data_IF_978760337005
#
_entry.id   IF_978760337005
#
_cell.length_a   1.000
_cell.length_b   1.000
_cell.length_c   1.000
_cell.angle_alpha   90.00
_cell.angle_beta   90.00
_cell.angle_gamma   90.00
#
_symmetry.space_group_name_H-M   'P 1'
#
loop_
_entity.id
_entity.type
_entity.pdbx_description
1 polymer ?
#
# COMPACT_ATOMS: atom_id res chain seq x y z
N UNK A 1 6.96 40.26 36.13
CA UNK A 1 6.13 39.21 35.96
C UNK A 1 5.67 38.49 36.86
N UNK A 2 4.92 37.27 37.65
CA UNK A 2 5.07 36.89 38.37
C UNK A 2 5.78 35.42 38.32
N UNK A 3 6.31 35.26 39.10
CA UNK A 3 6.82 33.42 38.96
C UNK A 3 6.31 31.96 38.61
N UNK A 4 4.68 32.76 39.03
CA UNK A 4 3.91 31.75 38.28
C UNK A 4 3.42 31.77 36.98
N UNK A 5 3.58 33.44 35.78
CA UNK A 5 3.54 33.54 34.70
C UNK A 5 4.71 32.79 33.81
N UNK A 6 5.59 32.63 34.57
CA UNK A 6 6.75 32.43 33.99
C UNK A 6 6.98 30.55 33.59
N UNK A 7 6.48 30.34 34.79
CA UNK A 7 6.47 28.72 34.91
C UNK A 7 5.44 28.11 33.75
N UNK A 8 4.52 28.93 34.11
CA UNK A 8 3.03 28.63 32.83
C UNK A 8 3.57 28.81 31.76
N UNK A 9 4.43 30.13 31.28
CA UNK A 9 5.23 30.15 29.79
C UNK A 9 5.89 29.02 29.42
N UNK A 10 6.43 28.16 30.32
CA UNK A 10 7.93 27.14 30.20
C UNK A 10 7.32 26.07 29.94
N UNK A 11 5.74 26.16 30.80
CA UNK A 11 4.99 24.51 30.60
C UNK A 11 5.00 24.61 29.32
N UNK A 12 3.76 25.65 28.62
CA UNK A 12 3.54 25.81 27.34
C UNK A 12 4.70 25.74 26.23
N UNK A 13 5.76 25.89 26.47
CA UNK A 13 6.90 26.16 25.57
C UNK A 13 7.35 24.45 25.19
N UNK A 14 7.27 23.29 26.68
CA UNK A 14 7.65 22.37 26.72
C UNK A 14 6.63 21.27 26.10
N UNK A 15 5.04 21.98 26.17
CA UNK A 15 4.40 21.09 25.44
C UNK A 15 4.38 21.72 24.38
N UNK A 16 4.17 22.28 23.66
CA UNK A 16 4.55 22.84 22.31
C UNK A 16 5.77 21.76 21.54
N UNK A 17 6.77 22.02 22.36
CA UNK A 17 8.32 21.43 21.97
C UNK A 17 7.47 19.28 21.61
N UNK A 18 7.01 18.95 23.16
CA UNK A 18 6.63 17.55 22.41
C UNK A 18 5.57 17.63 21.82
N UNK A 19 4.86 18.12 21.39
CA UNK A 19 3.51 17.84 20.47
C UNK A 19 4.53 17.73 19.06
N UNK A 20 5.44 18.62 18.72
CA UNK A 20 6.38 18.70 17.65
C UNK A 20 7.33 17.31 17.84
N UNK A 21 7.87 16.90 18.81
CA UNK A 21 8.58 15.55 18.64
C UNK A 21 7.97 14.23 18.68
N UNK A 22 6.20 14.49 18.50
CA UNK A 22 5.34 13.66 18.58
C UNK A 22 5.48 13.16 17.12
N UNK A 23 5.03 14.67 16.25
CA UNK A 23 4.37 14.73 14.94
C UNK A 23 5.89 14.18 13.98
N UNK A 24 7.17 14.74 14.58
CA UNK A 24 8.34 14.22 13.80
C UNK A 24 8.31 12.67 13.78
N UNK A 25 8.11 12.08 15.04
CA UNK A 25 8.42 10.61 15.22
C UNK A 25 6.86 10.13 14.54
N UNK A 26 5.44 10.68 14.29
CA UNK A 26 4.75 9.96 12.81
C UNK A 26 5.38 10.32 11.37
N UNK A 27 6.24 9.29 11.35
CA UNK A 27 6.59 9.17 10.03
C UNK A 27 8.03 8.22 9.78
N UNK A 28 8.66 8.27 10.95
CA UNK A 28 9.86 7.66 10.81
C UNK A 28 9.46 6.34 11.07
N UNK A 29 10.32 5.26 10.36
CA UNK A 29 9.95 4.13 10.43
C UNK A 29 10.68 3.37 11.84
N UNK A 30 9.84 2.84 12.55
CA UNK A 30 10.10 1.80 13.68
C UNK A 30 10.12 0.50 12.76
N UNK A 31 11.38 -0.19 13.45
CA UNK A 31 12.32 -1.60 13.05
C UNK A 31 11.49 -2.61 13.96
N UNK A 32 10.54 -3.72 13.35
CA UNK A 32 10.14 -4.01 14.29
C UNK A 32 10.78 -5.56 14.60
N UNK A 33 12.16 -5.76 14.78
CA UNK A 33 13.09 -6.72 14.77
C UNK A 33 14.27 -5.96 15.42
N UNK A 34 14.27 -7.59 16.83
CA UNK A 34 15.54 -7.16 17.61
C UNK A 34 16.85 -7.80 16.91
N UNK A 35 17.82 -7.27 17.57
CA UNK A 35 19.48 -8.26 16.76
C UNK A 35 19.05 -9.77 16.63
N UNK A 36 19.86 -10.04 15.84
CA UNK A 36 19.68 -11.32 15.54
C UNK A 36 17.93 -12.03 15.34
N UNK A 37 17.54 -11.47 15.61
CA UNK A 37 15.66 -11.76 14.73
C UNK A 37 15.64 -12.43 13.16
N UNK A 38 15.24 -13.66 13.07
CA UNK A 38 15.20 -13.68 11.69
C UNK A 38 14.45 -13.09 11.03
N UNK A 39 14.77 -13.07 9.75
CA UNK A 39 13.57 -12.36 9.29
C UNK A 39 13.36 -12.82 7.11
N UNK A 40 12.43 -12.60 7.05
CA UNK A 40 12.49 -13.04 5.40
C UNK A 40 12.48 -11.74 4.36
N UNK A 41 13.36 -12.08 3.62
CA UNK A 41 13.65 -10.90 2.43
C UNK A 41 13.05 -11.26 0.88
N UNK A 42 12.63 -10.38 0.14
CA UNK A 42 11.97 -10.62 -1.32
C UNK A 42 12.74 -10.26 -1.82
N UNK A 43 13.92 -11.07 -2.25
CA UNK A 43 14.63 -10.74 -3.64
C UNK A 43 14.52 -9.83 -4.55
N UNK A 44 15.01 -9.36 -5.05
CA UNK A 44 14.38 -8.72 -6.74
C UNK A 44 14.43 -9.60 -7.91
N UNK A 45 14.56 -11.04 -7.81
CA UNK A 45 13.92 -12.06 -8.61
C UNK A 45 13.19 -12.98 -8.25
N UNK A 46 12.53 -12.49 -7.24
CA UNK A 46 11.26 -13.24 -6.63
C UNK A 46 11.77 -14.39 -5.61
N UNK A 47 13.39 -14.35 -5.10
CA UNK A 47 13.71 -15.64 -4.29
C UNK A 47 13.37 -14.77 -3.07
N UNK A 48 12.78 -16.36 -1.82
CA UNK A 48 12.51 -15.44 -0.39
C UNK A 48 14.14 -15.97 0.55
N UNK A 49 14.97 -15.48 0.81
CA UNK A 49 16.05 -15.36 1.68
C UNK A 49 15.82 -15.22 3.07
N UNK A 50 16.57 -15.91 3.61
CA UNK A 50 15.89 -15.83 5.49
C UNK A 50 17.66 -15.36 5.40
N UNK A 51 16.85 -14.17 6.46
CA UNK A 51 18.79 -13.24 6.91
C UNK A 51 18.29 -13.03 8.56
N UNK A 52 19.19 -12.35 9.10
CA UNK A 52 19.09 -12.37 10.48
C UNK A 52 19.43 -10.95 10.69
N UNK A 53 18.65 -10.28 11.36
CA UNK A 53 18.14 -8.67 11.35
C UNK A 53 19.65 -7.79 11.91
N UNK A 54 20.26 -7.26 11.83
CA UNK A 54 21.61 -6.67 12.48
C UNK A 54 21.24 -5.21 12.83
N UNK A 55 20.02 -4.58 12.21
CA UNK A 55 19.63 -2.80 12.19
C UNK A 55 21.08 -2.26 11.18
N UNK A 56 21.49 -3.04 10.15
CA UNK A 56 22.57 -2.22 9.39
C UNK A 56 21.83 -1.41 8.44
N UNK A 57 22.49 -0.74 7.42
CA UNK A 57 22.34 -0.06 6.42
C UNK A 57 21.03 -0.77 5.32
N UNK A 58 21.63 -2.10 5.23
CA UNK A 58 20.90 -3.13 4.06
C UNK A 58 20.14 -3.05 5.28
N UNK A 59 19.56 -3.58 6.13
CA UNK A 59 18.76 -3.77 6.65
C UNK A 59 17.23 -3.10 6.75
N UNK A 60 17.90 -1.94 6.94
CA UNK A 60 16.92 -1.10 6.77
C UNK A 60 16.59 -0.09 5.81
N UNK A 61 17.54 -0.47 4.45
CA UNK A 61 16.99 -0.32 3.14
C UNK A 61 15.94 -0.84 2.33
N UNK A 62 16.30 -2.39 2.74
CA UNK A 62 15.18 -3.11 2.49
C UNK A 62 13.83 -3.54 3.14
N UNK A 63 13.57 -2.70 4.24
CA UNK A 63 12.50 -3.29 5.14
C UNK A 63 12.03 -1.64 4.69
N UNK A 64 12.08 -0.92 4.79
CA UNK A 64 11.74 0.82 3.96
C UNK A 64 11.20 0.50 2.63
N UNK A 65 11.70 -0.16 1.63
CA UNK A 65 11.23 -0.83 0.35
C UNK A 65 10.02 -1.89 0.79
N UNK A 66 9.67 -2.05 1.60
CA UNK A 66 8.47 -3.24 2.17
C UNK A 66 8.92 -4.41 1.29
N UNK A 67 10.49 -5.26 1.77
CA UNK A 67 10.89 -6.08 1.42
C UNK A 67 10.80 -7.40 2.41
N UNK A 68 10.85 -6.57 3.51
CA UNK A 68 11.32 -7.77 4.68
C UNK A 68 9.77 -8.37 5.62
N UNK A 69 9.80 -9.41 5.46
CA UNK A 69 8.67 -10.19 6.32
C UNK A 69 8.72 -10.91 7.10
N UNK A 70 7.94 -11.33 8.28
CA UNK A 70 8.34 -11.80 9.53
C UNK A 70 8.36 -13.26 9.25
N UNK A 71 7.41 -14.01 8.18
CA UNK A 71 8.07 -15.59 7.99
C UNK A 71 7.41 -15.38 6.20
N UNK A 72 7.80 -16.84 5.94
CA UNK A 72 7.90 -17.19 4.53
C UNK A 72 7.00 -17.07 4.12
N UNK A 73 5.39 -17.46 4.96
CA UNK A 73 4.50 -17.30 4.17
C UNK A 73 4.00 -16.19 3.47
N UNK A 74 3.96 -14.90 4.45
CA UNK A 74 4.04 -13.55 4.57
C UNK A 74 4.58 -13.16 3.18
N UNK A 75 6.06 -13.55 2.88
CA UNK A 75 6.56 -13.61 1.63
C UNK A 75 6.28 -14.00 0.21
N UNK A 76 5.49 -15.71 0.38
CA UNK A 76 4.96 -15.93 -0.47
C UNK A 76 3.79 -15.19 -0.86
N UNK A 77 3.17 -14.76 0.16
CA UNK A 77 1.74 -13.96 -0.20
C UNK A 77 2.13 -12.66 -1.04
N UNK A 78 3.18 -11.74 -0.49
CA UNK A 78 3.83 -10.85 -1.19
C UNK A 78 4.05 -10.86 -2.59
N UNK A 79 4.92 -11.59 -2.79
CA UNK A 79 5.43 -11.89 -3.77
C UNK A 79 4.21 -11.99 -4.81
N UNK A 80 3.64 -13.09 -4.53
CA UNK A 80 2.40 -13.47 -5.05
C UNK A 80 1.52 -11.94 -5.67
N UNK A 81 1.70 -11.20 -4.94
CA UNK A 81 0.63 -9.73 -4.76
C UNK A 81 1.53 -9.10 -6.06
N UNK A 82 2.86 -8.90 -5.57
CA UNK A 82 3.54 -8.39 -6.42
C UNK A 82 3.30 -8.83 -8.07
N UNK A 83 3.29 -9.89 -8.05
CA UNK A 83 2.81 -10.46 -9.53
C UNK A 83 1.64 -10.42 -9.84
N UNK A 84 1.07 -10.51 -9.40
CA UNK A 84 -0.52 -10.54 -9.97
C UNK A 84 -0.98 -9.01 -10.63
N UNK A 85 -0.23 -7.90 -9.52
CA UNK A 85 -0.58 -6.56 -9.74
C UNK A 85 0.23 -5.82 -11.18
N UNK A 86 1.56 -7.00 -11.40
CA UNK A 86 2.19 -6.37 -12.60
C UNK A 86 1.02 -7.28 -13.94
N UNK A 87 0.57 -8.33 -13.79
CA UNK A 87 0.07 -8.76 -14.73
C UNK A 87 -1.37 -8.35 -15.10
N UNK A 88 -1.98 -7.61 -13.82
CA UNK A 88 -3.20 -7.09 -14.28
C UNK A 88 -2.89 -5.53 -14.60
N UNK A 89 -1.97 -5.19 -14.42
CA UNK A 89 -1.52 -3.67 -14.94
C UNK A 89 -1.16 -3.34 -16.26
N UNK A 90 -0.44 -4.80 -16.65
CA UNK A 90 -0.29 -5.17 -18.41
C UNK A 90 -1.40 -5.36 -19.43
N UNK A 91 -2.42 -5.62 -18.63
CA UNK A 91 -3.33 -6.21 -19.16
C UNK A 91 -4.35 -4.82 -19.20
N UNK A 92 -4.73 -4.34 -18.37
CA UNK A 92 -4.98 -2.64 -17.91
C UNK A 92 -4.89 -1.63 -19.00
N UNK A 93 -3.28 -1.05 -19.67
CA UNK A 93 -2.49 -0.83 -19.53
C UNK A 93 -2.70 -1.01 -21.38
N UNK A 94 -2.90 -2.61 -21.75
CA UNK A 94 -3.37 -3.00 -22.94
C UNK A 94 -4.60 -2.61 -23.51
N UNK A 95 -5.68 -2.91 -22.46
CA UNK A 95 -6.83 -2.58 -23.20
C UNK A 95 -7.14 -0.93 -23.48
N UNK A 96 -6.65 -0.10 -22.02
CA UNK A 96 -6.46 1.05 -22.56
C UNK A 96 -5.56 2.32 -23.43
N UNK A 97 -4.74 0.92 -23.93
CA UNK A 97 -3.87 1.85 -25.17
C UNK A 97 -3.35 3.25 -24.17
N UNK A 98 -3.45 4.13 -24.93
CA UNK A 98 -3.05 5.85 -24.82
C UNK A 98 -3.99 6.36 -23.68
N UNK A 99 -5.25 6.16 -23.56
CA UNK A 99 -6.38 6.72 -22.68
C UNK A 99 -5.39 6.97 -21.09
N UNK A 100 -5.85 7.90 -20.60
CA UNK A 100 -5.78 8.28 -19.08
C UNK A 100 -6.66 8.82 -18.70
N UNK A 101 -7.25 8.97 -17.34
CA UNK A 101 -8.40 9.32 -16.38
C UNK A 101 -8.18 10.58 -16.75
N UNK A 102 -8.88 11.41 -17.02
CA UNK A 102 -8.98 12.79 -17.02
C UNK A 102 -10.04 13.56 -15.92
N UNK A 103 -9.73 13.92 -14.68
CA UNK A 103 -10.27 14.09 -13.79
C UNK A 103 -11.07 15.19 -13.66
N UNK A 104 -10.74 15.90 -14.81
CA UNK A 104 -11.21 17.53 -14.77
C UNK A 104 -12.39 17.13 -15.69
N UNK A 105 -12.45 16.28 -16.67
CA UNK A 105 -13.92 15.93 -17.48
C UNK A 105 -14.72 15.35 -16.35
N UNK A 106 -15.91 15.62 -15.97
CA UNK A 106 -17.26 14.83 -15.04
C UNK A 106 -18.13 14.25 -15.82
N UNK A 107 -17.82 14.27 -17.14
CA UNK A 107 -18.89 13.42 -18.05
C UNK A 107 -18.75 12.18 -18.70
N UNK A 108 -16.67 12.28 -18.24
CA UNK A 108 -16.22 11.16 -18.51
C UNK A 108 -15.82 9.85 -17.10
N UNK A 109 -16.57 8.91 -17.67
CA UNK A 109 -16.68 7.71 -16.53
C UNK A 109 -15.41 6.63 -16.76
N UNK A 110 -14.64 6.20 -15.16
CA UNK A 110 -13.75 6.06 -15.32
C UNK A 110 -13.81 4.75 -14.54
N UNK A 111 -13.91 3.42 -14.81
CA UNK A 111 -14.07 2.45 -14.13
C UNK A 111 -12.95 1.17 -13.96
N UNK A 112 -13.15 0.83 -12.25
CA UNK A 112 -13.03 0.06 -11.43
C UNK A 112 -12.96 -0.82 -10.42
N UNK A 113 -12.20 -1.47 -9.74
CA UNK A 113 -12.79 -2.90 -9.63
C UNK A 113 -12.83 -2.45 -7.81
N UNK A 114 -14.11 -3.29 -7.32
CA UNK A 114 -13.84 -3.61 -5.97
C UNK A 114 -14.07 -4.43 -5.44
N UNK A 115 -14.24 -5.10 -4.20
CA UNK A 115 -14.58 -6.05 -3.43
C UNK A 115 -15.78 -5.76 -2.60
N UNK A 116 -17.35 -6.06 -2.99
CA UNK A 116 -18.11 -6.02 -1.87
C UNK A 116 -18.33 -7.01 -1.19
N UNK A 117 -18.31 -6.21 -0.32
CA UNK A 117 -18.47 -7.27 0.84
C UNK A 117 -19.78 -7.93 1.29
N UNK A 118 -21.16 -7.18 1.26
CA UNK A 118 -22.25 -8.02 1.00
C UNK A 118 -22.50 -8.92 0.16
N UNK A 119 -22.14 -8.97 -0.90
CA UNK A 119 -22.39 -9.74 -2.27
C UNK A 119 -21.00 -10.83 -2.34
N UNK A 120 -20.13 -10.53 -1.31
CA UNK A 120 -18.98 -10.88 -1.32
C UNK A 120 -18.03 -11.80 -3.15
N UNK A 121 -18.22 -10.78 -3.60
CA UNK A 121 -17.98 -10.56 -5.03
C UNK A 121 -17.05 -9.46 -5.75
N UNK A 122 -16.07 -9.09 -6.69
CA UNK A 122 -15.71 -8.33 -7.27
C UNK A 122 -16.40 -8.27 -7.88
N UNK A 123 -16.70 -6.76 -7.71
CA UNK A 123 -17.21 -5.66 -9.11
C UNK A 123 -17.10 -5.06 -9.83
N UNK A 124 -17.16 -4.70 -10.71
CA UNK A 124 -16.89 -2.98 -11.51
C UNK A 124 -17.42 -2.10 -11.05
N UNK A 125 -17.05 -0.74 -10.94
CA UNK A 125 -17.67 0.69 -10.56
C UNK A 125 -17.42 1.43 -11.59
N UNK A 126 -17.80 2.66 -11.20
CA UNK A 126 -17.37 4.06 -11.65
C UNK A 126 -17.40 5.03 -11.15
N UNK A 127 -16.55 6.15 -11.73
CA UNK A 127 -16.50 7.46 -10.92
C UNK A 127 -16.22 8.52 -12.34
N UNK A 128 -16.79 9.42 -12.15
CA UNK A 128 -16.37 10.51 -12.94
C UNK A 128 -15.85 11.93 -12.34
N UNK A 129 -15.69 12.13 -11.07
CA UNK A 129 -15.33 13.28 -10.56
C UNK A 129 -15.04 13.15 -9.04
N UNK A 130 -14.50 11.72 -8.55
CA UNK A 130 -13.96 11.45 -7.42
C UNK A 130 -12.65 10.65 -7.82
N UNK A 131 -11.78 11.01 -7.53
CA UNK A 131 -10.68 9.51 -7.61
C UNK A 131 -10.82 8.61 -5.96
N UNK A 132 -11.18 7.37 -6.24
CA UNK A 132 -11.00 6.62 -5.12
C UNK A 132 -8.85 5.94 -5.85
N UNK A 133 -8.90 5.63 -4.41
CA UNK A 133 -7.19 5.08 -4.17
C UNK A 133 -7.22 3.91 -4.88
N UNK A 134 -7.64 3.41 -5.86
CA UNK A 134 -7.37 2.01 -6.57
C UNK A 134 -5.82 1.26 -6.71
N UNK A 135 -5.64 0.22 -6.48
CA UNK A 135 -4.47 -0.19 -6.60
C UNK A 135 -4.07 -0.69 -7.79
N UNK A 136 -5.08 -1.42 -8.37
CA UNK A 136 -4.99 -2.01 -10.10
C UNK A 136 -6.10 -0.59 -10.70
N UNK A 137 -5.91 0.41 -10.33
CA UNK A 137 -6.26 1.62 -11.70
C UNK A 137 -7.42 1.74 -12.01
N UNK A 138 -7.78 2.17 -12.88
CA UNK A 138 -8.79 2.23 -13.67
C UNK A 138 -8.79 2.17 -15.25
N UNK A 139 -10.06 1.58 -16.02
CA UNK A 139 -10.18 1.33 -17.49
C UNK A 139 -11.06 2.25 -17.69
N UNK A 140 -11.08 2.23 -19.37
CA UNK A 140 -11.75 3.00 -20.23
C UNK A 140 -13.30 2.66 -20.17
N UNK A 141 -13.08 1.09 -20.53
CA UNK A 141 -14.50 0.37 -20.77
C UNK A 141 -14.93 0.03 -19.69
N UNK A 142 -16.01 -0.68 -19.40
CA UNK A 142 -16.47 -1.03 -18.35
C UNK A 142 -16.64 -3.07 -18.61
N UNK A 143 -16.60 -3.39 -19.90
CA UNK A 143 -16.14 -4.50 -20.47
C UNK A 143 -15.35 -4.88 -20.11
N UNK A 144 -13.87 -3.89 -20.32
CA UNK A 144 -12.69 -4.16 -19.68
C UNK A 144 -12.81 -4.51 -18.53
N UNK A 145 -12.96 -3.70 -17.24
CA UNK A 145 -13.03 -3.83 -15.98
C UNK A 145 -13.41 -5.23 -15.87
N UNK A 146 -14.97 -5.86 -16.03
CA UNK A 146 -15.46 -7.40 -16.26
C UNK A 146 -14.41 -8.65 -17.05
N UNK A 147 -13.82 -8.26 -17.70
CA UNK A 147 -13.16 -8.95 -18.02
C UNK A 147 -11.85 -9.53 -16.98
N UNK A 148 -11.19 -8.26 -16.38
CA UNK A 148 -10.52 -8.52 -16.04
C UNK A 148 -10.64 -8.98 -14.20
N UNK A 149 -11.79 -8.71 -13.81
CA UNK A 149 -12.70 -9.65 -12.91
C UNK A 149 -12.58 -10.98 -13.24
N UNK A 150 -13.33 -11.47 -14.42
CA UNK A 150 -12.78 -12.83 -15.36
C UNK A 150 -11.40 -13.73 -15.04
N UNK A 151 -10.55 -12.73 -15.46
CA UNK A 151 -9.12 -13.20 -15.36
C UNK A 151 -8.17 -13.12 -14.46
N UNK A 152 -8.76 -12.55 -13.35
CA UNK A 152 -7.42 -12.14 -12.17
C UNK A 152 -8.99 -12.26 -11.05
N UNK A 153 -9.97 -12.48 -10.86
CA UNK A 153 -10.70 -11.87 -9.49
C UNK A 153 -10.60 -13.44 -8.74
N UNK A 154 -10.59 -14.35 -9.03
CA UNK A 154 -9.69 -15.53 -7.95
C UNK A 154 -9.05 -15.19 -7.12
N UNK A 155 -7.39 -14.67 -7.96
CA UNK A 155 -6.36 -14.68 -7.36
C UNK A 155 -6.52 -13.85 -6.62
N UNK A 156 -7.01 -12.61 -7.27
CA UNK A 156 -7.19 -11.25 -6.18
C UNK A 156 -7.69 -11.13 -4.55
N UNK A 157 -8.97 -12.08 -4.73
CA UNK A 157 -9.88 -12.41 -3.67
C UNK A 157 -9.27 -13.18 -2.87
N UNK A 158 -8.42 -14.67 -3.29
CA UNK A 158 -7.18 -15.20 -2.60
C UNK A 158 -6.21 -14.60 -1.66
N UNK A 159 -5.54 -13.54 -2.15
CA UNK A 159 -4.38 -12.73 -1.99
C UNK A 159 -4.74 -11.47 -1.47
N UNK A 160 -5.78 -10.65 -1.22
CA UNK A 160 -6.33 -9.72 -0.49
C UNK A 160 -7.70 -9.69 0.24
N UNK A 161 -8.79 -10.78 0.04
CA UNK A 161 -9.47 -10.54 0.90
C UNK A 161 -9.58 -11.94 1.81
N UNK A 162 -9.34 -12.98 1.00
CA UNK A 162 -9.11 -14.27 1.94
C UNK A 162 -8.33 -14.47 2.79
N UNK A 163 -7.84 -13.63 3.98
CA UNK A 163 -6.96 -13.85 4.82
C UNK A 163 -7.62 -14.71 6.10
#
# INVERSE_FOLDING_TARGET
MSVLTEIAQKVKELLDNLETLEKEKIGTFEYPFEDKEEYFCLHIDGEIIQNLWSGGPFDEGVYKQGHVLKNREEARKERDKREILMRFNQFRDKCNGDWKPDWEDKSEDKFFILFNHESSELKSNWCSYSQPFSSFGFFKNIEDANRAIELFGDEIKRLWVDE
#
